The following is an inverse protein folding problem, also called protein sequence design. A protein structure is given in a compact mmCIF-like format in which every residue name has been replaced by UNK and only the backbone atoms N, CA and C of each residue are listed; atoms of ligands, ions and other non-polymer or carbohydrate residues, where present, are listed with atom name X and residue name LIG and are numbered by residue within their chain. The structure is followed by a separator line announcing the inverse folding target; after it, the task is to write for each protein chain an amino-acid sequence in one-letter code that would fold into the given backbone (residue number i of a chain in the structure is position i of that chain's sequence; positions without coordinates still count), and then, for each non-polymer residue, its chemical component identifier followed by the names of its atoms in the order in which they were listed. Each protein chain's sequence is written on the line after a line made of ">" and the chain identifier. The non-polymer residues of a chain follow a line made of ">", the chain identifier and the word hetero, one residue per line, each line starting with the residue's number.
data_IF_045182884773
#
_entry.id   IF_045182884773
#
_cell.length_a   1.000
_cell.length_b   1.000
_cell.length_c   1.000
_cell.angle_alpha   90.00
_cell.angle_beta   90.00
_cell.angle_gamma   90.00
#
_symmetry.space_group_name_H-M   'P 1'
#
loop_
_entity.id
_entity.type
_entity.pdbx_description
1 polymer ?
#
# COMPACT_ATOMS: atom_id res chain seq x y z
N UNK A 1 35.29 -0.42 9.23
CA UNK A 1 36.01 0.31 10.70
C UNK A 1 36.26 1.36 10.33
N UNK A 2 35.39 2.48 10.27
CA UNK A 2 35.48 3.73 10.97
C UNK A 2 34.89 4.72 11.58
N UNK A 3 34.72 4.52 12.76
CA UNK A 3 34.20 4.87 13.57
C UNK A 3 34.51 6.01 14.32
N UNK A 4 35.28 7.15 13.63
CA UNK A 4 36.29 7.93 14.19
C UNK A 4 36.20 9.74 13.34
N UNK A 5 34.95 9.89 13.48
CA UNK A 5 34.78 11.35 13.09
C UNK A 5 33.70 12.25 13.42
N UNK A 6 33.22 11.22 15.14
CA UNK A 6 32.21 11.79 16.10
C UNK A 6 33.22 12.87 17.27
N UNK A 7 33.98 14.09 16.99
CA UNK A 7 34.75 14.05 17.89
C UNK A 7 34.06 15.30 19.03
N UNK A 8 33.08 15.30 19.79
CA UNK A 8 32.11 15.72 20.26
C UNK A 8 32.51 17.11 20.87
N UNK A 9 34.01 17.69 21.06
CA UNK A 9 34.63 18.48 21.36
C UNK A 9 35.09 19.46 20.41
N UNK A 10 34.50 19.85 18.56
CA UNK A 10 34.97 21.10 17.82
C UNK A 10 33.63 21.51 18.31
N UNK A 11 33.80 22.96 18.23
CA UNK A 11 32.27 24.03 17.99
C UNK A 11 32.46 23.48 16.46
N UNK A 12 31.06 23.50 15.75
CA UNK A 12 30.61 23.26 14.85
C UNK A 12 30.26 24.87 14.21
N UNK A 13 30.74 25.19 13.30
CA UNK A 13 30.36 26.64 12.78
C UNK A 13 28.99 26.41 12.24
N UNK A 14 27.78 27.87 12.54
CA UNK A 14 26.83 27.92 12.45
C UNK A 14 26.30 27.38 10.72
N UNK A 15 27.68 27.52 9.77
CA UNK A 15 26.98 26.76 8.49
C UNK A 15 27.22 25.45 8.39
N UNK A 16 28.18 24.79 9.32
CA UNK A 16 28.57 22.92 9.33
C UNK A 16 26.75 22.51 9.73
N UNK A 17 26.50 23.32 10.93
CA UNK A 17 25.00 23.10 11.45
C UNK A 17 24.28 23.21 10.68
N UNK A 18 24.11 23.97 9.71
CA UNK A 18 22.81 24.07 8.84
C UNK A 18 22.98 23.05 7.84
N UNK A 19 23.96 22.87 7.39
CA UNK A 19 24.44 22.02 6.31
C UNK A 19 23.71 20.73 6.66
N UNK A 20 24.43 20.10 7.86
CA UNK A 20 24.11 19.15 8.66
C UNK A 20 22.18 18.89 8.98
N UNK A 21 21.77 19.88 8.74
CA UNK A 21 20.50 19.48 9.22
C UNK A 21 20.02 19.63 8.08
N UNK A 22 20.03 20.54 6.92
CA UNK A 22 19.59 20.53 5.66
C UNK A 22 19.53 19.00 4.75
N UNK A 23 20.74 18.33 5.16
CA UNK A 23 21.76 17.11 4.93
C UNK A 23 20.54 16.12 5.10
N UNK A 24 20.39 16.26 6.55
CA UNK A 24 19.62 14.78 7.19
C UNK A 24 18.18 14.94 6.86
N UNK A 25 17.50 16.43 6.70
CA UNK A 25 15.97 16.76 6.20
C UNK A 25 15.96 16.14 4.58
N UNK A 26 17.20 15.95 3.92
CA UNK A 26 16.86 15.56 2.20
C UNK A 26 17.16 13.93 2.41
N UNK A 27 17.98 13.58 3.10
CA UNK A 27 17.94 12.18 3.67
C UNK A 27 16.56 11.55 4.32
N UNK A 28 15.62 12.29 5.15
CA UNK A 28 14.08 11.72 5.52
C UNK A 28 13.55 12.05 4.71
N UNK A 29 13.53 13.18 4.03
CA UNK A 29 12.46 13.08 2.88
C UNK A 29 12.43 12.41 1.61
N UNK A 30 14.38 11.64 1.15
CA UNK A 30 14.32 10.50 0.11
C UNK A 30 13.65 9.20 0.96
N UNK A 31 13.97 9.30 2.14
CA UNK A 31 13.38 7.99 3.07
C UNK A 31 12.01 7.77 2.90
N UNK A 32 10.96 8.78 3.19
CA UNK A 32 9.53 8.74 3.38
C UNK A 32 9.09 8.86 1.52
N UNK A 33 9.59 9.32 1.18
CA UNK A 33 9.27 9.13 -0.48
C UNK A 33 9.47 7.54 -0.98
N UNK A 34 10.27 6.69 -0.75
CA UNK A 34 10.58 5.71 -0.91
C UNK A 34 10.01 4.18 -0.57
N UNK A 35 9.34 4.93 1.02
CA UNK A 35 8.58 4.25 1.45
C UNK A 35 6.97 4.62 0.95
N UNK A 36 6.32 5.69 0.83
CA UNK A 36 5.53 5.68 0.00
C UNK A 36 5.26 5.20 -1.19
N UNK A 37 6.05 5.45 -1.91
CA UNK A 37 6.43 4.71 -3.56
C UNK A 37 5.89 3.07 -3.35
N UNK A 38 6.96 2.37 -2.56
CA UNK A 38 6.71 1.31 -2.36
C UNK A 38 5.69 0.79 -1.47
N UNK A 39 4.89 1.46 -1.11
CA UNK A 39 3.36 0.99 -0.69
C UNK A 39 2.60 1.46 -1.82
N UNK A 40 2.32 2.45 -2.16
CA UNK A 40 1.63 2.53 -4.05
C UNK A 40 1.87 1.22 -4.83
N UNK A 41 3.17 1.01 -4.61
CA UNK A 41 3.60 0.03 -5.89
C UNK A 41 2.92 -1.75 -5.27
N UNK A 42 2.79 -1.96 -3.54
CA UNK A 42 2.17 -3.20 -3.21
C UNK A 42 0.56 -2.98 -3.13
N UNK A 43 -0.26 -1.91 -3.19
CA UNK A 43 -1.77 -1.40 -3.24
C UNK A 43 -1.84 -1.27 -4.98
N UNK A 44 -1.28 -1.60 -5.92
CA UNK A 44 -1.28 -1.76 -7.10
C UNK A 44 -1.47 -2.94 -7.22
N UNK A 45 -0.24 -3.70 -6.85
CA UNK A 45 -0.04 -5.54 -7.02
C UNK A 45 -1.40 -5.66 -6.72
N UNK A 46 -1.71 -5.25 -5.24
CA UNK A 46 -3.00 -6.24 -4.61
C UNK A 46 -4.45 -6.10 -5.46
N UNK A 47 -4.43 -5.08 -6.17
CA UNK A 47 -5.42 -4.85 -7.07
C UNK A 47 -5.52 -5.82 -8.48
N UNK A 48 -4.49 -5.67 -8.85
CA UNK A 48 -3.96 -6.60 -10.27
C UNK A 48 -4.84 -8.03 -9.84
N UNK A 49 -3.30 -8.32 -8.51
CA UNK A 49 -3.95 -9.83 -8.25
C UNK A 49 -5.50 -10.42 -7.72
N UNK A 50 -6.38 -8.85 -7.45
CA UNK A 50 -7.58 -9.17 -6.79
C UNK A 50 -8.38 -9.64 -8.49
N UNK A 51 -7.58 -9.10 -9.22
CA UNK A 51 -8.56 -9.10 -10.81
C UNK A 51 -8.22 -10.00 -11.81
N UNK A 52 -7.00 -10.55 -11.27
CA UNK A 52 -6.61 -12.04 -11.55
C UNK A 52 -7.35 -13.64 -11.13
N UNK A 53 -7.07 -12.98 -9.84
CA UNK A 53 -8.14 -14.44 -8.87
C UNK A 53 -9.64 -13.80 -9.08
N UNK A 54 -10.44 -12.80 -9.51
CA UNK A 54 -11.67 -12.95 -9.46
C UNK A 54 -11.85 -13.40 -11.60
N UNK A 55 -11.13 -13.64 -11.93
CA UNK A 55 -11.24 -13.95 -13.32
C UNK A 55 -10.84 -15.29 -13.99
N UNK A 56 -9.81 -15.58 -13.35
CA UNK A 56 -8.97 -17.06 -12.91
C UNK A 56 -10.58 -18.42 -12.76
N UNK A 57 -10.90 -19.20 -14.15
CA UNK A 57 -11.81 -20.10 -13.89
C UNK A 57 -11.12 -21.42 -14.03
N UNK A 58 -11.33 -22.46 -13.15
CA UNK A 58 -11.03 -23.83 -13.23
C UNK A 58 -12.33 -24.51 -13.54
N UNK A 59 -12.03 -25.17 -14.70
CA UNK A 59 -13.76 -26.31 -15.64
C UNK A 59 -14.67 -25.70 -15.46
N UNK A 60 -14.61 -23.75 -15.88
CA UNK A 60 -15.71 -23.21 -16.17
C UNK A 60 -16.13 -22.36 -15.07
N UNK A 61 -15.51 -22.51 -13.76
CA UNK A 61 -16.55 -22.36 -12.56
C UNK A 61 -14.89 -21.28 -11.88
N UNK A 62 -15.41 -19.95 -11.23
CA UNK A 62 -14.56 -19.36 -10.64
C UNK A 62 -14.66 -19.28 -9.44
N UNK A 63 -13.61 -20.26 -8.93
CA UNK A 63 -13.53 -20.75 -7.58
C UNK A 63 -13.23 -19.20 -6.51
N UNK A 64 -12.95 -18.00 -7.27
CA UNK A 64 -12.55 -16.73 -6.53
C UNK A 64 -14.29 -16.59 -5.98
N UNK A 65 -15.20 -16.55 -7.10
CA UNK A 65 -16.31 -15.71 -6.88
C UNK A 65 -17.33 -17.25 -6.14
N UNK A 66 -16.93 -18.46 -6.28
CA UNK A 66 -17.78 -19.13 -5.20
C UNK A 66 -17.24 -19.29 -3.71
N UNK A 67 -15.88 -18.73 -3.90
CA UNK A 67 -15.51 -18.78 -1.94
C UNK A 67 -15.84 -17.78 -1.63
N UNK A 68 -15.88 -16.45 -2.35
CA UNK A 68 -16.64 -14.77 -2.03
C UNK A 68 -18.14 -15.39 -1.49
N UNK A 69 -18.73 -15.78 -2.58
CA UNK A 69 -20.09 -16.17 -1.77
C UNK A 69 -20.43 -16.79 -0.62
N UNK A 70 -19.84 -17.93 -0.38
CA UNK A 70 -19.30 -18.64 1.35
C UNK A 70 -18.66 -17.68 2.55
N UNK A 71 -17.96 -16.34 2.15
CA UNK A 71 -17.63 -15.30 2.59
C UNK A 71 -17.99 -14.11 2.49
N UNK A 72 -19.63 -13.62 3.06
CA UNK A 72 -19.68 -12.25 3.16
C UNK A 72 -19.06 -11.09 3.64
N UNK A 73 -18.50 -11.95 4.76
CA UNK A 73 -18.02 -11.10 6.11
C UNK A 73 -16.72 -9.81 5.20
N UNK A 74 -16.34 -10.46 4.10
CA UNK A 74 -15.30 -10.03 2.90
C UNK A 74 -15.77 -8.99 2.29
N UNK A 75 -16.82 -8.46 1.97
CA UNK A 75 -17.61 -7.44 1.70
C UNK A 75 -18.06 -6.20 2.74
N UNK A 76 -17.74 -7.16 3.86
CA UNK A 76 -18.47 -6.22 5.29
C UNK A 76 -16.96 -5.29 5.21
N UNK A 77 -16.27 -6.15 5.41
CA UNK A 77 -14.52 -5.72 5.44
C UNK A 77 -14.32 -4.69 4.24
N UNK A 78 -14.66 -5.06 3.26
CA UNK A 78 -13.98 -3.90 1.67
C UNK A 78 -15.16 -2.91 2.23
N UNK A 79 -16.00 -2.58 2.65
CA UNK A 79 -17.00 -1.57 3.02
C UNK A 79 -16.34 -0.76 4.00
N UNK A 80 -16.25 -1.64 5.29
CA UNK A 80 -15.62 -0.78 6.20
C UNK A 80 -13.97 -0.40 5.64
N UNK A 81 -13.29 -0.52 4.78
CA UNK A 81 -12.33 -0.13 4.19
C UNK A 81 -12.57 1.22 3.28
N UNK A 82 -13.71 0.89 2.51
CA UNK A 82 -14.07 1.86 1.82
C UNK A 82 -14.15 3.52 2.48
N UNK A 83 -14.50 3.41 3.94
CA UNK A 83 -14.31 4.60 4.71
C UNK A 83 -12.91 5.12 5.11
N UNK A 84 -11.93 4.12 4.48
CA UNK A 84 -10.29 4.53 5.16
C UNK A 84 -10.22 5.26 3.80
N UNK A 85 -9.77 7.06 3.34
CA UNK A 85 -9.52 7.51 2.68
C UNK A 85 -8.07 7.42 1.97
N UNK A 86 -7.16 6.38 2.31
CA UNK A 86 -6.01 6.12 1.55
C UNK A 86 -6.62 4.63 1.01
N UNK A 87 -6.99 4.23 1.41
CA UNK A 87 -7.73 3.01 0.53
C UNK A 87 -9.30 2.93 0.24
N UNK A 88 -9.97 3.38 -0.27
CA UNK A 88 -11.37 3.68 -0.46
C UNK A 88 -11.20 3.54 -2.07
N UNK A 89 -10.22 3.86 -2.83
CA UNK A 89 -10.08 4.23 -3.98
C UNK A 89 -10.37 1.97 -4.32
N UNK A 90 -9.15 1.75 -4.02
CA UNK A 90 -8.77 0.32 -4.25
C UNK A 90 -9.96 -0.57 -3.94
N UNK A 91 -10.51 -0.32 -2.22
CA UNK A 91 -11.48 -1.35 -1.95
C UNK A 91 -12.86 -0.87 -3.05
N UNK A 92 -12.81 0.36 -3.42
CA UNK A 92 -14.14 0.64 -3.96
C UNK A 92 -14.14 -0.58 -5.71
N UNK A 93 -12.85 0.00 -5.85
CA UNK A 93 -12.43 -1.37 -7.31
C UNK A 93 -12.72 -2.44 -7.14
N UNK A 94 -12.42 -3.05 -5.62
CA UNK A 94 -12.24 -4.84 -5.73
C UNK A 94 -14.06 -4.96 -5.53
N UNK A 95 -14.28 -4.15 -4.54
CA UNK A 95 -16.45 -4.44 -4.82
C UNK A 95 -16.90 -4.21 -6.08
N UNK A 96 -16.69 -3.09 -7.00
CA UNK A 96 -16.85 -2.84 -8.29
C UNK A 96 -16.65 -4.44 -8.88
N UNK A 97 -15.29 -4.64 -8.77
CA UNK A 97 -15.17 -5.86 -9.90
C UNK A 97 -16.13 -6.71 -9.35
N UNK A 98 -15.97 -7.22 -7.80
CA UNK A 98 -17.48 -8.30 -7.67
C UNK A 98 -18.26 -8.06 -8.30
N UNK A 99 -19.55 -7.02 -8.30
CA UNK A 99 -20.34 -6.74 -8.43
C UNK A 99 -20.92 -7.02 -10.15
N UNK A 100 -19.66 -7.36 -10.57
CA UNK A 100 -19.69 -7.71 -12.32
C UNK A 100 -20.18 -9.21 -12.40
N UNK A 101 -20.18 -10.08 -11.46
CA UNK A 101 -20.79 -11.46 -11.00
C UNK A 101 -22.35 -11.13 -10.67
N UNK A 102 -22.93 -11.41 -11.19
CA UNK A 102 -24.54 -11.64 -11.47
C UNK A 102 -24.86 -12.46 -9.54
N UNK A 103 -24.18 -13.31 -9.37
CA UNK A 103 -24.53 -14.32 -8.12
C UNK A 103 -23.87 -13.23 -6.76
N UNK A 104 -22.76 -12.55 -6.83
CA UNK A 104 -22.30 -11.49 -6.29
C UNK A 104 -23.23 -10.18 -5.47
N UNK A 105 -23.83 -9.97 -6.87
CA UNK A 105 -24.88 -8.84 -6.68
C UNK A 105 -25.85 -8.80 -6.45
N UNK A 106 -26.63 -9.93 -5.69
CA UNK A 106 -27.82 -10.28 -5.35
C UNK A 106 -28.13 -9.47 -3.79
#
# INVERSE_FOLDING_TARGET
>A
MSFLFFDPSRPKTPQEVARAIKDSLMALDAKTVAEVKALEKARKDLLHLWSILLKQKVDSTCCCVEYIEKHLELFDFLVVCYYNKEIALNCGNMLRECFKFPTLAQ
#
